data_IF_457570259637
#
_entry.id   IF_457570259637
#
_cell.length_a   1.000
_cell.length_b   1.000
_cell.length_c   1.000
_cell.angle_alpha   90.00
_cell.angle_beta   90.00
_cell.angle_gamma   90.00
#
_symmetry.space_group_name_H-M   'P 1'
#
loop_
_entity.id
_entity.type
_entity.pdbx_description
1 polymer ?
#
# COMPACT_ATOMS: atom_id res chain seq x y z
N UNK A 1 -6.53 -18.77 -7.99
CA UNK A 1 -6.48 -17.90 -8.41
C UNK A 1 -4.56 -17.74 -7.82
N UNK A 2 -3.59 -18.09 -8.33
CA UNK A 2 -2.46 -17.77 -7.39
C UNK A 2 -2.20 -16.72 -8.62
N UNK A 3 -2.21 -15.55 -8.31
CA UNK A 3 -1.50 -14.44 -8.77
C UNK A 3 -0.26 -14.16 -7.84
N UNK A 4 1.08 -14.13 -8.65
CA UNK A 4 2.32 -13.68 -8.18
C UNK A 4 2.59 -12.78 -6.99
N UNK A 5 3.79 -12.75 -6.48
CA UNK A 5 3.92 -11.75 -5.91
C UNK A 5 3.78 -10.15 -6.75
N UNK A 6 3.25 -9.58 -5.76
CA UNK A 6 3.24 -7.88 -6.62
C UNK A 6 4.67 -7.29 -6.03
N UNK A 7 5.39 -6.48 -6.92
CA UNK A 7 6.42 -6.06 -6.10
C UNK A 7 6.08 -4.37 -6.79
N UNK A 8 6.12 -3.56 -6.07
CA UNK A 8 5.71 -2.27 -6.29
C UNK A 8 6.64 -1.24 -5.32
N UNK A 9 7.44 -0.18 -6.03
CA UNK A 9 8.26 1.15 -5.68
C UNK A 9 6.99 1.89 -4.58
N UNK A 10 7.36 2.62 -3.85
CA UNK A 10 7.18 3.65 -2.82
C UNK A 10 6.18 4.45 -3.46
N UNK A 11 6.44 5.05 -4.86
CA UNK A 11 5.63 6.14 -5.71
C UNK A 11 4.43 5.27 -6.36
N UNK A 12 4.60 3.90 -7.17
CA UNK A 12 3.43 3.12 -7.03
C UNK A 12 2.01 2.97 -6.09
N UNK A 13 3.21 2.76 -4.72
CA UNK A 13 1.88 2.52 -3.61
C UNK A 13 1.29 3.53 -3.02
N UNK A 14 1.70 4.85 -3.19
CA UNK A 14 1.09 5.97 -2.83
C UNK A 14 0.30 6.19 -4.12
N UNK A 15 0.72 6.31 -5.30
CA UNK A 15 -0.57 6.53 -6.73
C UNK A 15 -1.73 5.69 -6.08
N UNK A 16 -1.25 4.14 -6.01
CA UNK A 16 -2.54 3.21 -5.89
C UNK A 16 -3.83 3.67 -5.05
N UNK A 17 -2.64 3.85 -3.94
CA UNK A 17 -3.47 4.51 -2.43
C UNK A 17 -4.23 5.88 -2.91
N UNK A 18 -3.95 6.58 -3.39
CA UNK A 18 -4.39 7.78 -4.01
C UNK A 18 -5.93 7.79 -4.76
N UNK A 19 -5.62 6.69 -5.20
CA UNK A 19 -6.88 6.44 -6.25
C UNK A 19 -8.03 5.64 -5.74
N UNK A 20 -7.84 5.10 -4.46
CA UNK A 20 -8.73 4.62 -3.32
C UNK A 20 -9.50 5.63 -2.67
N UNK A 21 -10.42 5.60 -2.78
CA UNK A 21 -11.31 6.76 -1.77
C UNK A 21 -10.75 6.33 -0.54
N UNK A 22 -10.89 7.26 0.68
CA UNK A 22 -10.93 6.97 1.89
C UNK A 22 -12.32 6.36 2.28
N UNK A 23 -11.84 5.62 3.39
CA UNK A 23 -12.90 4.37 3.65
C UNK A 23 -14.21 5.03 4.16
N UNK A 24 -15.37 5.08 3.39
CA UNK A 24 -17.01 5.18 4.34
C UNK A 24 -17.52 4.17 4.94
N UNK A 25 -18.64 4.08 5.41
CA UNK A 25 -19.48 3.38 6.55
C UNK A 25 -19.68 2.32 5.26
N UNK A 26 -20.58 3.14 4.18
CA UNK A 26 -20.99 1.88 3.07
C UNK A 26 -19.97 1.33 2.18
N UNK A 27 -18.67 1.51 2.32
CA UNK A 27 -17.67 1.43 1.60
C UNK A 27 -17.48 -0.45 1.61
N UNK A 28 -17.68 -1.26 0.15
CA UNK A 28 -17.14 -2.87 0.31
C UNK A 28 -15.84 -3.23 1.26
N UNK A 29 -16.19 -3.94 1.92
CA UNK A 29 -15.56 -4.72 2.97
C UNK A 29 -13.42 -4.91 1.99
N UNK A 30 -13.59 -5.06 0.85
CA UNK A 30 -12.63 -5.80 0.12
C UNK A 30 -11.90 -4.68 -0.10
N UNK A 31 -12.89 -2.91 -0.54
CA UNK A 31 -11.80 -2.06 -0.73
C UNK A 31 -11.14 -1.63 0.64
N UNK A 32 -11.92 -2.00 1.55
CA UNK A 32 -11.14 -1.27 2.86
C UNK A 32 -10.55 -1.97 3.55
N UNK A 33 -10.45 -3.34 3.01
CA UNK A 33 -9.29 -4.12 3.30
C UNK A 33 -8.50 -4.16 2.86
N UNK A 34 -8.32 -3.80 1.11
CA UNK A 34 -7.39 -3.52 0.06
C UNK A 34 -6.36 -1.78 0.59
N UNK A 35 -7.30 -0.82 1.07
CA UNK A 35 -6.57 0.55 1.54
C UNK A 35 -5.62 0.29 2.64
N UNK A 36 -6.27 -0.44 3.67
CA UNK A 36 -5.26 -0.85 4.49
C UNK A 36 -4.37 -1.39 4.72
N UNK A 37 -4.24 -2.74 3.10
CA UNK A 37 -2.78 -3.06 3.08
C UNK A 37 -1.56 -2.42 2.37
N UNK A 38 -2.56 -1.71 1.76
CA UNK A 38 -1.79 -0.72 0.84
C UNK A 38 -0.96 0.52 1.92
N UNK A 39 -1.71 0.94 2.67
CA UNK A 39 -1.27 1.85 3.71
C UNK A 39 -0.04 1.80 4.83
N UNK A 40 -0.36 -0.14 5.06
CA UNK A 40 0.84 -0.95 5.67
C UNK A 40 2.08 -1.07 4.59
N UNK A 41 1.74 -1.72 3.72
CA UNK A 41 3.20 -1.60 2.81
C UNK A 41 3.48 -0.39 2.65
N UNK A 42 2.80 0.72 2.28
CA UNK A 42 3.86 2.07 2.32
C UNK A 42 4.77 2.13 3.50
N UNK A 43 4.34 2.29 4.45
CA UNK A 43 4.60 2.70 5.97
C UNK A 43 5.91 1.70 6.34
N UNK A 44 5.55 0.45 5.61
CA UNK A 44 6.83 -0.71 5.82
C UNK A 44 7.98 -0.04 4.81
N UNK A 45 7.70 0.03 3.19
CA UNK A 45 8.49 0.61 2.48
C UNK A 45 9.35 1.78 3.15
N UNK A 46 8.04 2.59 3.77
CA UNK A 46 9.40 3.92 3.98
C UNK A 46 10.15 3.77 4.75
N UNK A 47 10.13 2.78 6.21
CA UNK A 47 10.59 2.33 7.42
C UNK A 47 11.81 1.83 6.47
N UNK A 48 11.84 1.01 5.59
CA UNK A 48 12.92 0.13 5.25
C UNK A 48 13.53 1.13 4.31
N UNK A 49 13.07 1.99 3.64
CA UNK A 49 14.15 3.18 3.13
C UNK A 49 14.85 3.94 3.61
N UNK A 50 14.57 4.49 5.08
CA UNK A 50 14.92 5.08 6.02
C UNK A 50 16.26 4.71 6.25
N UNK A 51 16.50 3.14 6.62
CA UNK A 51 17.55 2.45 7.17
C UNK A 51 18.99 1.67 5.90
N UNK A 52 18.70 1.91 5.04
CA UNK A 52 19.46 1.11 4.23
C UNK A 52 20.54 2.20 3.42
N UNK A 53 20.29 3.39 3.73
CA UNK A 53 21.48 4.88 3.15
C UNK A 53 22.33 5.38 4.10
N UNK A 54 23.55 4.15 4.58
CA UNK A 54 24.53 4.18 4.63
C UNK A 54 25.60 3.40 4.18
N UNK A 55 26.18 4.47 3.58
CA UNK A 55 27.78 4.48 2.58
C UNK A 55 28.07 5.42 2.52
#
# INVERSE_FOLDING_TARGET
MNRGPIVLTIDEVEYLLDQIPPPSIDDDELAKKLRKRLQGLLLDLRKGAEGTGTA
#
